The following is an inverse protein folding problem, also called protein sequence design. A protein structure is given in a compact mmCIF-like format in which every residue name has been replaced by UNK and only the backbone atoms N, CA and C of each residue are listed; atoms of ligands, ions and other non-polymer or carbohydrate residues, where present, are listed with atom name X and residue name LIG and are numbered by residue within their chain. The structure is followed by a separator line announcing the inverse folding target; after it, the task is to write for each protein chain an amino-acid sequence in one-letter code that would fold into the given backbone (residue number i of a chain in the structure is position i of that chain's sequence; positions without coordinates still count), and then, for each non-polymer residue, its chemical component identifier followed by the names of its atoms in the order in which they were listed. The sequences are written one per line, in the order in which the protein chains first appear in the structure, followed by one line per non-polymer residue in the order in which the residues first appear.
data_IF_962875878825
#
_entry.id   IF_962875878825
#
_cell.length_a   1.000
_cell.length_b   1.000
_cell.length_c   1.000
_cell.angle_alpha   90.00
_cell.angle_beta   90.00
_cell.angle_gamma   90.00
#
_symmetry.space_group_name_H-M   'P 1'
#
loop_
_entity.id
_entity.type
_entity.pdbx_description
1 polymer ?
#
# COMPACT_ATOMS: atom_id res chain seq x y z
N UNK A 1 58.76 51.99 32.17
CA UNK A 1 57.66 51.52 32.69
C UNK A 1 56.30 51.43 32.03
N UNK A 2 55.93 50.58 31.24
CA UNK A 2 54.89 50.50 30.61
C UNK A 2 53.40 49.83 31.51
N UNK A 3 52.45 50.43 32.01
CA UNK A 3 51.51 49.96 32.45
C UNK A 3 50.34 49.30 31.33
N UNK A 4 50.40 47.99 31.38
CA UNK A 4 49.63 47.57 30.59
C UNK A 4 48.15 47.42 31.14
N UNK A 5 47.18 48.22 30.81
CA UNK A 5 45.98 48.07 31.04
C UNK A 5 44.81 47.04 30.40
N UNK A 6 44.62 45.82 31.41
CA UNK A 6 43.74 44.79 30.40
C UNK A 6 42.22 45.60 30.69
N UNK A 7 42.12 45.63 29.74
CA UNK A 7 40.12 45.58 29.24
C UNK A 7 39.56 44.53 29.91
N UNK A 8 38.81 43.68 30.41
CA UNK A 8 38.09 42.70 30.32
C UNK A 8 36.68 43.31 29.54
N UNK A 9 36.80 42.69 28.53
CA UNK A 9 35.23 43.29 27.60
C UNK A 9 34.33 41.94 28.23
N UNK A 10 33.11 42.23 29.24
CA UNK A 10 32.11 41.19 29.78
C UNK A 10 31.56 41.42 28.59
N UNK A 11 31.47 40.33 27.62
CA UNK A 11 30.64 39.87 26.63
C UNK A 11 29.37 39.42 27.22
N UNK A 12 28.37 40.31 27.91
CA UNK A 12 26.99 39.51 28.10
C UNK A 12 26.02 39.24 26.90
N UNK A 13 26.29 37.91 26.60
CA UNK A 13 25.63 37.34 25.59
C UNK A 13 23.91 36.90 26.30
N UNK A 14 22.75 37.34 26.03
CA UNK A 14 21.78 37.06 26.08
C UNK A 14 21.19 35.91 25.46
N UNK A 15 21.10 34.98 26.41
CA UNK A 15 20.82 33.59 25.79
C UNK A 15 19.09 33.85 25.42
N UNK A 16 18.69 33.82 24.62
CA UNK A 16 17.19 33.95 24.31
C UNK A 16 16.81 32.62 23.53
N UNK A 17 16.16 32.25 24.94
CA UNK A 17 15.46 30.39 24.80
C UNK A 17 14.63 30.83 23.85
N UNK A 18 14.78 30.20 22.34
CA UNK A 18 13.49 29.85 21.75
C UNK A 18 13.13 28.50 22.27
N UNK A 19 11.57 28.95 22.47
CA UNK A 19 10.46 28.58 22.94
C UNK A 19 10.04 27.94 21.62
N UNK A 20 10.39 26.49 21.51
CA UNK A 20 9.80 25.21 20.32
C UNK A 20 8.61 25.56 20.59
N UNK A 21 7.93 26.25 20.27
CA UNK A 21 6.05 26.08 19.64
C UNK A 21 6.24 24.36 19.18
N UNK A 22 5.56 23.27 20.27
CA UNK A 22 5.27 22.01 19.37
C UNK A 22 4.74 22.15 18.51
N UNK A 23 4.80 21.79 16.86
CA UNK A 23 4.28 21.59 16.22
C UNK A 23 3.11 20.90 16.20
N UNK A 24 2.18 21.32 15.88
CA UNK A 24 0.64 20.70 16.27
C UNK A 24 1.08 19.45 15.57
N UNK A 25 0.95 18.09 16.38
CA UNK A 25 1.03 17.24 15.73
C UNK A 25 -0.68 16.75 15.09
N UNK A 26 -0.20 17.08 13.98
CA UNK A 26 -1.18 16.73 12.48
C UNK A 26 -1.74 15.24 13.12
N UNK A 27 -2.50 15.32 14.60
CA UNK A 27 -3.34 14.18 14.75
C UNK A 27 -4.33 13.88 13.17
N UNK A 28 -3.29 12.76 13.03
CA UNK A 28 -3.72 12.10 11.88
C UNK A 28 -5.17 11.43 12.26
N UNK A 29 -6.13 12.01 12.28
CA UNK A 29 -7.78 11.32 12.29
C UNK A 29 -7.70 9.89 11.87
N UNK A 30 -7.35 8.81 13.00
CA UNK A 30 -7.46 7.74 12.13
C UNK A 30 -8.64 7.60 12.20
N UNK A 31 -9.51 7.59 11.03
CA UNK A 31 -10.99 7.07 10.84
C UNK A 31 -11.16 5.66 11.14
N UNK A 32 -12.16 6.11 12.13
CA UNK A 32 -11.82 4.52 12.91
C UNK A 32 -13.33 4.21 12.28
N UNK A 33 -12.90 3.48 11.23
CA UNK A 33 -13.50 2.85 10.35
C UNK A 33 -14.96 1.93 11.31
N UNK A 34 -16.13 1.99 11.75
CA UNK A 34 -16.97 1.66 12.08
C UNK A 34 -16.68 -0.27 12.26
N UNK A 35 -16.61 -1.17 13.45
CA UNK A 35 -16.42 -2.27 13.39
C UNK A 35 -17.54 -3.14 12.22
N UNK A 36 -17.65 -4.28 12.06
CA UNK A 36 -18.44 -4.93 11.16
C UNK A 36 -19.37 -5.30 12.10
N UNK A 37 -19.98 -5.19 12.97
CA UNK A 37 -20.97 -5.30 14.29
C UNK A 37 -21.71 -4.03 14.18
N UNK A 38 -21.06 -3.14 14.54
CA UNK A 38 -21.60 -1.55 14.44
C UNK A 38 -22.34 -1.39 12.84
N UNK A 39 -21.26 -2.08 11.84
CA UNK A 39 -22.09 -1.99 10.66
C UNK A 39 -23.29 -2.73 10.51
N UNK A 40 -22.79 -3.75 11.14
CA UNK A 40 -24.92 -4.83 10.57
C UNK A 40 -25.63 -4.47 11.54
N UNK A 41 -24.89 -3.50 12.80
CA UNK A 41 -26.35 -3.29 13.59
C UNK A 41 -26.79 -1.97 12.76
N UNK A 42 -26.68 -1.10 12.08
CA UNK A 42 -27.10 -0.15 10.86
C UNK A 42 -28.11 -0.48 10.54
N UNK A 43 -29.75 0.02 10.78
CA UNK A 43 -31.11 -0.30 10.28
C UNK A 43 -30.62 0.46 8.50
N UNK A 44 -30.92 -0.58 7.42
CA UNK A 44 -30.93 0.03 6.27
C UNK A 44 -32.00 0.91 6.22
N UNK A 45 -32.15 1.39 5.23
CA UNK A 45 -33.75 2.08 4.33
C UNK A 45 -34.53 1.49 4.21
N UNK A 46 -34.27 0.34 4.07
CA UNK A 46 -35.50 -0.55 3.51
C UNK A 46 -35.79 -1.39 4.79
N UNK A 47 -35.41 -1.46 5.75
CA UNK A 47 -35.82 -2.00 7.52
C UNK A 47 -35.11 -2.87 7.74
N UNK A 48 -34.15 -3.07 7.11
CA UNK A 48 -33.30 -4.61 7.48
C UNK A 48 -32.26 -4.38 8.48
N UNK A 49 -32.65 -5.50 9.38
CA UNK A 49 -31.56 -5.09 10.52
C UNK A 49 -30.87 -6.83 10.90
N UNK A 50 -29.50 -6.84 10.59
CA UNK A 50 -28.98 -7.79 11.06
C UNK A 50 -28.98 -7.83 12.62
N UNK A 51 -29.42 -8.88 13.72
CA UNK A 51 -29.11 -9.56 14.91
C UNK A 51 -28.49 -10.54 14.85
N UNK A 52 -26.94 -10.75 15.61
CA UNK A 52 -26.07 -11.05 15.64
C UNK A 52 -26.25 -12.14 17.32
N UNK A 53 -26.71 -13.31 17.26
CA UNK A 53 -26.82 -13.89 18.67
C UNK A 53 -25.44 -14.61 18.74
N UNK A 54 -24.49 -14.60 19.64
CA UNK A 54 -23.65 -15.31 20.03
C UNK A 54 -23.12 -15.47 21.90
N UNK A 55 -22.65 -16.10 22.38
CA UNK A 55 -22.41 -16.32 23.49
C UNK A 55 -20.69 -14.96 24.02
N UNK A 56 -20.80 -14.57 25.25
CA UNK A 56 -20.20 -13.42 25.38
C UNK A 56 -18.23 -13.71 25.49
N UNK A 57 -18.31 -15.56 25.43
CA UNK A 57 -16.55 -15.49 25.19
C UNK A 57 -16.42 -15.74 23.52
N UNK A 58 -17.34 -15.75 22.69
CA UNK A 58 -16.68 -15.91 21.00
C UNK A 58 -17.11 -14.59 20.99
N UNK A 59 -17.78 -13.31 21.23
CA UNK A 59 -17.57 -11.85 21.02
C UNK A 59 -16.43 -11.68 21.63
N UNK A 60 -15.89 -11.69 22.90
CA UNK A 60 -14.68 -11.10 23.37
C UNK A 60 -13.56 -11.92 22.63
N UNK A 61 -13.41 -13.16 21.90
CA UNK A 61 -12.61 -13.54 21.27
C UNK A 61 -12.31 -12.92 19.59
N UNK A 62 -13.44 -12.40 19.03
CA UNK A 62 -13.65 -12.20 17.70
C UNK A 62 -12.91 -10.58 18.03
N UNK A 63 -13.60 -9.88 18.93
CA UNK A 63 -12.71 -8.71 19.20
C UNK A 63 -11.19 -8.33 19.33
N UNK A 64 -10.75 -9.60 19.92
CA UNK A 64 -9.47 -9.85 20.25
C UNK A 64 -8.73 -9.84 18.82
N UNK A 65 -9.50 -11.08 18.20
CA UNK A 65 -8.47 -10.87 16.50
C UNK A 65 -8.93 -9.80 15.78
N UNK A 66 -10.22 -8.84 16.03
CA UNK A 66 -10.36 -8.11 15.21
C UNK A 66 -9.01 -6.81 15.46
N UNK A 67 -9.00 -6.90 16.84
CA UNK A 67 -7.73 -5.40 17.25
C UNK A 67 -6.68 -6.22 16.47
N UNK A 68 -6.42 -7.46 16.88
CA UNK A 68 -4.79 -7.96 16.35
C UNK A 68 -4.79 -7.63 14.83
N UNK A 69 -5.90 -8.04 13.49
CA UNK A 69 -5.79 -8.12 12.66
C UNK A 69 -5.71 -6.25 12.02
N UNK A 70 -6.29 -5.51 13.16
CA UNK A 70 -6.02 -3.96 12.64
C UNK A 70 -4.53 -3.27 13.31
N UNK A 71 -3.70 -4.33 13.75
CA UNK A 71 -2.44 -3.50 13.81
C UNK A 71 -1.42 -4.40 12.55
N UNK A 72 -1.88 -5.41 11.85
CA UNK A 72 -1.37 -5.93 11.14
C UNK A 72 -0.78 -4.95 9.56
N UNK A 73 0.22 -4.55 9.56
CA UNK A 73 0.62 -4.02 8.46
C UNK A 73 1.01 -5.30 7.08
N UNK A 74 0.77 -6.32 6.92
CA UNK A 74 0.97 -7.18 5.90
C UNK A 74 0.25 -8.19 6.18
N UNK A 75 0.04 -8.76 5.05
CA UNK A 75 -0.48 -9.95 5.06
C UNK A 75 0.44 -10.83 4.30
N UNK A 76 0.09 -12.13 4.15
CA UNK A 76 0.64 -13.50 3.74
C UNK A 76 -0.32 -13.39 2.19
N UNK A 77 0.98 -13.55 1.13
CA UNK A 77 0.73 -12.94 -0.07
C UNK A 77 0.98 -14.23 -1.28
N UNK A 78 1.41 -13.91 -2.60
CA UNK A 78 2.45 -14.13 -3.82
C UNK A 78 2.88 -13.26 -4.32
N UNK A 79 3.71 -13.25 -5.14
CA UNK A 79 4.55 -12.65 -6.03
C UNK A 79 5.13 -13.40 -6.91
N UNK A 80 5.52 -12.94 -7.99
CA UNK A 80 6.25 -14.01 -9.53
C UNK A 80 7.45 -13.46 -9.63
N UNK A 81 8.35 -14.35 -9.09
CA UNK A 81 9.84 -14.36 -8.85
C UNK A 81 9.86 -14.41 -10.36
N UNK A 82 10.71 -13.44 -10.97
CA UNK A 82 11.21 -13.11 -12.36
C UNK A 82 12.81 -13.40 -12.29
N UNK A 83 13.62 -13.07 -11.38
CA UNK A 83 15.14 -13.45 -11.00
C UNK A 83 15.56 -13.77 -9.81
N UNK A 84 16.69 -14.43 -9.55
CA UNK A 84 17.21 -14.43 -8.68
C UNK A 84 18.98 -14.72 -9.17
N UNK A 85 19.55 -13.54 -8.51
CA UNK A 85 21.24 -13.92 -8.30
C UNK A 85 21.78 -13.87 -6.96
N UNK A 86 23.17 -13.98 -7.23
CA UNK A 86 24.20 -13.57 -6.22
C UNK A 86 24.55 -12.50 -6.17
N UNK A 87 24.61 -11.80 -5.20
CA UNK A 87 25.43 -10.10 -4.75
C UNK A 87 26.99 -10.45 -4.94
N UNK A 88 27.20 -11.21 -5.51
CA UNK A 88 29.07 -11.42 -5.60
C UNK A 88 29.06 -11.69 -7.38
N UNK A 89 27.93 -11.25 -7.87
CA UNK A 89 27.75 -11.46 -9.97
C UNK A 89 26.62 -11.05 -10.32
N UNK A 90 26.05 -10.03 -9.81
CA UNK A 90 25.41 -9.04 -10.13
C UNK A 90 25.68 -7.48 -9.33
N UNK A 91 25.90 -6.45 -10.35
CA UNK A 91 25.67 -5.57 -9.36
C UNK A 91 24.31 -4.71 -9.03
N UNK A 92 24.12 -3.59 -8.13
CA UNK A 92 22.66 -3.11 -8.19
C UNK A 92 22.41 -2.32 -9.66
N UNK A 93 23.04 -1.67 -9.70
CA UNK A 93 22.98 -1.31 -11.33
C UNK A 93 22.11 -1.73 -12.24
N UNK A 94 22.94 -3.33 -12.41
CA UNK A 94 22.59 -3.93 -13.18
C UNK A 94 20.78 -4.76 -13.33
N UNK A 95 20.90 -4.72 -11.73
CA UNK A 95 19.52 -5.48 -11.36
C UNK A 95 18.33 -4.39 -11.41
N UNK A 96 18.57 -2.89 -11.37
CA UNK A 96 17.53 -1.77 -11.37
C UNK A 96 17.61 -1.84 -12.75
N UNK A 97 18.35 -1.68 -13.98
CA UNK A 97 18.13 -2.34 -15.43
C UNK A 97 16.96 -2.91 -15.66
N UNK A 98 17.30 -4.02 -15.00
CA UNK A 98 16.36 -5.46 -15.27
C UNK A 98 15.15 -5.21 -15.08
N UNK A 99 14.89 -4.66 -13.80
CA UNK A 99 13.70 -4.00 -13.14
C UNK A 99 12.87 -3.00 -14.33
N UNK A 100 13.77 -2.37 -14.65
CA UNK A 100 13.26 -1.10 -15.85
C UNK A 100 12.88 -1.49 -16.65
N UNK A 101 13.44 -2.26 -17.31
CA UNK A 101 13.10 -3.35 -18.61
C UNK A 101 12.07 -3.98 -18.31
N UNK A 102 11.68 -4.82 -17.58
CA UNK A 102 10.30 -5.48 -16.86
C UNK A 102 8.95 -4.11 -16.53
N UNK A 103 9.36 -3.25 -15.86
CA UNK A 103 8.10 -2.02 -15.85
C UNK A 103 8.55 -1.16 -17.16
N UNK A 104 9.05 -1.33 -18.51
CA UNK A 104 8.47 -0.63 -19.89
C UNK A 104 8.18 -2.11 -20.61
N UNK A 105 7.94 -3.28 -20.38
CA UNK A 105 7.15 -4.13 -21.07
C UNK A 105 6.03 -4.11 -20.11
N UNK A 106 5.76 -4.40 -19.01
CA UNK A 106 4.81 -4.73 -18.01
C UNK A 106 4.16 -3.60 -16.79
N UNK A 107 3.93 -2.18 -17.83
CA UNK A 107 3.75 -1.58 -16.86
C UNK A 107 2.60 -1.62 -15.91
N UNK A 108 1.72 -1.80 -16.06
CA UNK A 108 0.63 -2.77 -15.58
C UNK A 108 1.20 -3.36 -14.19
N UNK A 109 2.13 -4.15 -13.81
CA UNK A 109 2.51 -5.14 -13.01
C UNK A 109 3.45 -4.50 -11.96
N UNK A 110 3.32 -3.84 -11.22
CA UNK A 110 4.61 -3.54 -9.82
C UNK A 110 5.71 -4.95 -9.78
N UNK A 111 6.88 -3.73 -9.67
CA UNK A 111 7.73 -4.75 -9.74
C UNK A 111 8.50 -4.31 -8.67
N UNK A 112 9.91 -5.45 -7.65
CA UNK A 112 10.26 -5.03 -6.59
C UNK A 112 11.62 -5.74 -7.01
N UNK A 113 12.80 -5.16 -6.73
CA UNK A 113 13.99 -5.86 -6.06
C UNK A 113 14.01 -5.57 -4.73
N UNK A 114 14.43 -6.56 -4.51
CA UNK A 114 15.02 -7.16 -2.67
C UNK A 114 16.32 -7.74 -3.02
N UNK A 115 16.73 -7.31 -1.59
CA UNK A 115 17.86 -8.16 -1.04
C UNK A 115 17.71 -9.17 -0.29
N UNK A 116 18.44 -10.23 -0.48
CA UNK A 116 17.97 -11.60 1.28
C UNK A 116 19.11 -12.18 1.05
N UNK A 117 20.35 -11.71 2.01
CA UNK A 117 21.25 -12.53 1.65
C UNK A 117 21.56 -14.00 1.59
N UNK A 118 22.21 -14.46 0.47
CA UNK A 118 23.58 -13.84 -0.26
C UNK A 118 22.93 -12.76 -1.72
N UNK A 119 21.66 -13.44 -1.69
CA UNK A 119 21.09 -13.40 -3.18
C UNK A 119 19.94 -11.64 -3.40
N UNK A 120 19.79 -11.36 -4.53
CA UNK A 120 19.15 -10.46 -5.11
C UNK A 120 17.95 -10.97 -5.52
N UNK A 121 16.92 -10.63 -5.32
CA UNK A 121 15.38 -10.99 -6.29
C UNK A 121 14.61 -9.98 -6.79
N UNK A 122 14.43 -10.50 -7.98
CA UNK A 122 13.08 -9.48 -8.83
C UNK A 122 12.39 -10.21 -8.59
N UNK A 123 11.02 -9.63 -8.03
CA UNK A 123 9.62 -10.27 -7.89
C UNK A 123 8.23 -9.20 -8.28
N UNK A 124 7.50 -9.65 -9.15
CA UNK A 124 6.09 -8.65 -9.86
C UNK A 124 5.20 -9.27 -8.79
N UNK A 125 4.49 -8.37 -9.22
CA UNK A 125 2.68 -8.41 -8.86
C UNK A 125 2.59 -8.36 -7.22
N UNK A 126 1.24 -8.08 -6.58
CA UNK A 126 0.77 -8.27 -5.26
C UNK A 126 -0.43 -9.01 -5.31
N UNK A 127 -0.40 -10.52 -5.06
CA UNK A 127 -1.13 -11.87 -5.38
C UNK A 127 -2.05 -11.79 -3.85
N UNK A 128 -3.07 -12.32 -3.43
CA UNK A 128 -3.60 -12.72 -2.72
C UNK A 128 -3.83 -14.48 -2.45
N UNK A 129 -3.72 -14.80 -4.13
CA UNK A 129 -3.51 -16.11 -3.86
C UNK A 129 -2.59 -16.74 -4.94
N UNK A 130 -2.17 -18.19 -5.26
CA UNK A 130 -2.00 -18.76 -6.54
C UNK A 130 -2.46 -18.59 -7.28
N UNK A 131 -3.97 -18.67 -7.60
CA UNK A 131 -4.83 -19.02 -8.08
C UNK A 131 -4.80 -17.55 -8.93
N UNK A 132 -4.49 -16.35 -8.15
CA UNK A 132 -4.50 -14.96 -8.91
C UNK A 132 -3.40 -14.92 -10.06
N UNK A 133 -2.07 -14.78 -9.61
CA UNK A 133 -0.96 -15.33 -10.45
C UNK A 133 -0.96 -15.98 -11.82
N UNK A 134 -1.71 -17.27 -11.74
CA UNK A 134 -1.93 -17.46 -12.60
C UNK A 134 -1.74 -16.83 -14.48
N UNK A 135 -2.74 -16.04 -14.50
CA UNK A 135 -2.96 -15.18 -15.72
C UNK A 135 -2.17 -14.39 -15.89
N UNK A 136 -1.36 -13.81 -15.36
CA UNK A 136 -0.19 -12.74 -14.91
C UNK A 136 0.90 -13.59 -15.13
N UNK A 137 0.90 -14.51 -14.69
CA UNK A 137 2.31 -16.09 -14.97
C UNK A 137 2.02 -16.01 -16.26
N UNK A 138 1.06 -16.55 -16.71
CA UNK A 138 1.20 -16.79 -18.42
C UNK A 138 1.64 -15.66 -19.50
N UNK A 139 1.43 -15.17 -19.21
CA UNK A 139 2.10 -13.58 -19.91
C UNK A 139 3.28 -13.36 -19.60
N UNK A 140 3.75 -13.45 -18.09
CA UNK A 140 4.78 -13.06 -17.96
C UNK A 140 6.02 -14.14 -18.32
N UNK A 141 5.33 -14.75 -18.47
CA UNK A 141 6.76 -16.35 -19.26
C UNK A 141 7.00 -16.58 -20.56
N UNK A 142 6.13 -15.89 -21.12
CA UNK A 142 6.63 -15.41 -22.94
C UNK A 142 8.11 -15.04 -22.79
N UNK A 143 8.38 -14.00 -22.22
CA UNK A 143 9.39 -13.56 -22.01
C UNK A 143 10.47 -14.19 -20.84
N UNK A 144 9.91 -14.39 -19.89
CA UNK A 144 10.68 -14.80 -18.63
C UNK A 144 10.46 -15.69 -18.05
N UNK A 145 10.47 -17.42 -19.19
CA UNK A 145 10.34 -18.85 -19.06
C UNK A 145 10.30 -19.32 -17.65
N UNK A 146 12.00 -18.36 -16.65
CA UNK A 146 12.28 -19.45 -15.93
C UNK A 146 11.36 -18.43 -14.52
N UNK A 147 10.39 -18.07 -14.24
CA UNK A 147 9.84 -17.15 -13.39
C UNK A 147 8.56 -17.94 -12.84
N UNK A 148 8.43 -18.21 -11.25
CA UNK A 148 7.35 -19.06 -10.49
C UNK A 148 6.91 -17.88 -9.42
N UNK A 149 5.56 -18.62 -8.70
CA UNK A 149 4.90 -17.77 -7.84
C UNK A 149 5.35 -18.14 -6.80
N UNK A 150 5.98 -17.19 -5.57
CA UNK A 150 6.84 -17.62 -4.48
C UNK A 150 5.88 -16.93 -3.19
N UNK A 151 5.61 -17.53 -2.17
CA UNK A 151 4.77 -16.98 -1.47
C UNK A 151 5.51 -15.88 -0.58
N UNK A 152 4.95 -14.39 -0.08
CA UNK A 152 5.80 -13.27 0.47
C UNK A 152 4.82 -12.54 1.39
N UNK A 153 4.94 -12.18 2.60
CA UNK A 153 4.28 -10.80 3.34
C UNK A 153 4.59 -9.68 2.13
N UNK A 154 3.25 -8.93 2.17
CA UNK A 154 2.61 -7.65 0.92
C UNK A 154 2.08 -6.98 1.91
N UNK A 155 2.86 -5.74 1.61
CA UNK A 155 2.14 -5.07 2.48
C UNK A 155 -0.01 -5.09 2.22
N UNK A 156 -0.76 -4.66 3.09
CA UNK A 156 -1.90 -4.81 2.90
C UNK A 156 -2.58 -4.29 2.18
N UNK A 157 -2.21 -2.92 2.54
CA UNK A 157 -2.64 -1.70 1.47
C UNK A 157 -2.26 -1.75 -0.18
N UNK A 158 -1.13 -2.59 -0.58
CA UNK A 158 -0.82 -2.92 -1.60
C UNK A 158 -1.57 -4.22 -2.50
N UNK A 159 -1.97 -4.83 -1.68
CA UNK A 159 -3.18 -5.86 -1.73
C UNK A 159 -4.49 -5.05 -1.77
N UNK A 160 -5.12 -3.94 -1.51
CA UNK A 160 -6.56 -3.50 -1.71
C UNK A 160 -6.11 -2.79 -3.13
N UNK A 161 -5.36 -2.40 -3.64
CA UNK A 161 -5.33 -2.05 -5.17
C UNK A 161 -5.62 -2.59 -5.62
N UNK A 162 -5.46 -3.86 -5.98
CA UNK A 162 -6.27 -4.98 -7.31
C UNK A 162 -7.51 -4.91 -7.12
N UNK A 163 -8.13 -4.98 -5.96
CA UNK A 163 -9.75 -5.30 -5.17
C UNK A 163 -10.56 -4.10 -6.46
N UNK A 164 -9.97 -3.13 -6.18
CA UNK A 164 -11.12 -2.16 -7.28
C UNK A 164 -11.08 -2.49 -8.32
N UNK A 165 -12.32 -3.22 -9.11
CA UNK A 165 -12.66 -3.08 -10.69
C UNK A 165 -12.49 -1.49 -10.92
N UNK A 166 -12.29 -1.89 -12.20
CA UNK A 166 -12.53 -0.23 -12.80
C UNK A 166 -13.60 -0.15 -13.31
N UNK A 167 -14.20 0.90 -12.47
CA UNK A 167 -15.33 0.84 -12.72
C UNK A 167 -15.99 2.55 -12.99
N UNK A 168 -14.91 2.83 -14.13
CA UNK A 168 -14.81 4.54 -14.81
C UNK A 168 -14.63 4.46 -15.93
N UNK A 169 -15.79 3.92 -16.82
CA UNK A 169 -15.36 4.52 -18.08
C UNK A 169 -16.81 4.21 -18.56
N UNK A 170 -18.17 3.56 -18.23
CA UNK A 170 -19.45 3.54 -18.75
C UNK A 170 -20.84 4.62 -18.77
N UNK A 171 -20.19 5.61 -18.23
CA UNK A 171 -21.56 6.35 -17.29
C UNK A 171 -21.57 7.95 -18.58
N UNK A 172 -20.83 8.00 -20.03
CA UNK A 172 -20.89 8.90 -20.61
C UNK A 172 -21.44 8.59 -22.21
N UNK A 173 -21.85 7.61 -21.96
CA UNK A 173 -22.31 7.09 -23.45
C UNK A 173 -23.92 7.15 -23.74
N UNK A 174 -24.65 6.94 -22.79
CA UNK A 174 -25.44 6.93 -22.71
C UNK A 174 -26.82 8.35 -22.89
N UNK A 175 -26.33 9.28 -22.88
CA UNK A 175 -27.43 10.80 -22.17
C UNK A 175 -27.01 11.42 -24.33
N UNK A 176 -26.32 10.83 -25.80
CA UNK A 176 -26.71 11.23 -26.29
C UNK A 176 -27.29 10.98 -27.39
N UNK A 177 -28.51 9.96 -27.21
CA UNK A 177 -29.09 9.50 -28.08
C UNK A 177 -31.21 9.43 -27.50
N UNK A 178 -30.82 10.45 -26.97
CA UNK A 178 -32.89 10.54 -27.01
C UNK A 178 -33.10 12.03 -26.49
N UNK A 179 -32.99 12.76 -28.32
CA UNK A 179 -33.59 13.92 -28.39
C UNK A 179 -33.70 13.89 -30.30
N UNK A 180 -34.56 13.55 -30.31
CA UNK A 180 -35.59 14.25 -31.99
C UNK A 180 -36.18 13.05 -32.15
N UNK A 181 -38.12 13.15 -31.96
CA UNK A 181 -38.70 12.93 -32.76
C UNK A 181 -39.55 13.89 -32.65
N UNK A 182 -39.36 14.82 -34.19
CA UNK A 182 -40.01 15.62 -34.81
C UNK A 182 -39.79 16.25 -36.20
N UNK A 183 -39.52 15.78 -37.32
CA UNK A 183 -39.66 16.37 -38.16
C UNK A 183 -40.78 15.26 -39.29
N UNK A 184 -42.05 15.66 -39.48
CA UNK A 184 -43.01 15.38 -40.44
C UNK A 184 -42.86 16.70 -41.20
N UNK A 185 -42.13 16.32 -42.82
CA UNK A 185 -42.59 16.46 -44.02
C UNK A 185 -42.30 16.14 -45.07
#
# INVERSE_FOLDING_TARGET
MYKFIFILFLFSGSLTAQIVEPETTDTLQVEILPDIFEKLALVEDNGGKVEIKENAPINELIRIHIQQNRQQKTAAGYRIQIFSGSSYDYTVERLQQMKADFETEFPDIPVYLNYFDPDFKIRAGNFRSRLECIPVLKRIRSKYPACYPVKTDIPIQDLKKLSQPQTEETEELEEESSSDPNQIF
#
